data_IF_140110630640
#
_entry.id   IF_140110630640
#
_cell.length_a   1.000
_cell.length_b   1.000
_cell.length_c   1.000
_cell.angle_alpha   90.00
_cell.angle_beta   90.00
_cell.angle_gamma   90.00
#
_symmetry.space_group_name_H-M   'P 1'
#
loop_
_entity.id
_entity.type
_entity.pdbx_description
1 polymer ?
#
# COMPACT_ATOMS: atom_id res chain seq x y z
N UNK A 1 40.30 47.52 2.75
CA UNK A 1 40.66 47.78 4.20
C UNK A 1 40.34 47.35 5.26
N UNK A 2 41.42 46.22 6.07
CA UNK A 2 41.96 45.16 6.47
C UNK A 2 41.12 44.17 6.67
N UNK A 3 41.53 42.76 6.85
CA UNK A 3 42.84 42.37 6.85
C UNK A 3 43.04 41.72 8.40
N UNK A 4 42.98 40.57 8.54
CA UNK A 4 43.90 39.93 9.82
C UNK A 4 43.49 38.06 9.53
N UNK A 5 44.76 38.09 9.39
CA UNK A 5 45.63 36.80 9.64
C UNK A 5 46.39 36.27 10.78
N UNK A 6 46.10 35.26 11.23
CA UNK A 6 47.14 35.21 12.42
C UNK A 6 47.00 33.81 12.47
N UNK A 7 47.87 32.76 12.18
CA UNK A 7 49.22 32.17 12.69
C UNK A 7 49.08 31.52 13.91
N UNK A 8 49.76 30.26 13.57
CA UNK A 8 49.88 29.18 14.39
C UNK A 8 51.44 29.48 14.92
N UNK A 9 52.01 28.87 16.51
CA UNK A 9 52.84 28.39 16.68
C UNK A 9 52.91 27.82 18.18
N UNK A 10 52.92 26.30 18.02
CA UNK A 10 54.35 25.60 18.32
C UNK A 10 54.29 25.81 19.75
N UNK A 11 54.05 24.42 21.00
CA UNK A 11 54.77 24.18 21.74
C UNK A 11 54.38 22.36 21.77
N UNK A 12 55.51 21.67 21.26
CA UNK A 12 55.74 20.61 21.73
C UNK A 12 56.24 20.54 23.19
N UNK A 13 55.07 18.95 23.85
CA UNK A 13 55.48 18.45 25.26
C UNK A 13 55.73 17.29 25.21
N UNK A 14 56.53 16.21 25.35
CA UNK A 14 56.37 14.88 25.08
C UNK A 14 56.31 14.76 26.70
N UNK A 15 55.15 13.74 26.41
CA UNK A 15 54.40 12.87 27.71
C UNK A 15 53.95 11.48 26.85
N UNK A 16 54.67 10.57 27.35
CA UNK A 16 55.00 9.43 27.09
C UNK A 16 53.92 8.55 28.19
N UNK A 17 52.56 7.97 27.85
CA UNK A 17 51.96 7.96 28.73
C UNK A 17 51.04 6.55 27.72
N UNK A 18 51.43 5.18 27.96
CA UNK A 18 51.31 4.08 27.67
C UNK A 18 49.54 3.86 28.08
N UNK A 19 48.65 4.18 27.29
CA UNK A 19 46.89 3.79 27.52
C UNK A 19 46.51 2.67 26.60
N UNK A 20 46.79 1.34 27.16
CA UNK A 20 45.88 0.36 26.12
C UNK A 20 44.42 0.65 25.96
N UNK A 21 44.70 1.24 24.35
CA UNK A 21 43.05 1.13 23.98
C UNK A 21 42.85 0.10 23.62
N UNK A 22 42.15 -0.61 24.65
CA UNK A 22 41.28 -2.06 23.97
C UNK A 22 40.06 -1.16 22.77
N UNK A 23 40.61 -1.75 21.59
CA UNK A 23 39.87 -1.45 20.88
C UNK A 23 39.22 -2.50 20.64
N UNK A 24 37.72 -2.69 21.63
CA UNK A 24 36.53 -3.44 21.62
C UNK A 24 36.24 -3.15 19.80
N UNK A 25 36.80 -4.14 18.67
CA UNK A 25 35.94 -3.67 17.78
C UNK A 25 34.53 -5.12 18.57
N UNK A 26 33.58 -4.96 18.20
CA UNK A 26 32.33 -5.26 18.20
C UNK A 26 32.18 -5.76 16.68
N UNK A 27 32.61 -6.74 16.80
CA UNK A 27 32.49 -8.23 15.68
C UNK A 27 31.03 -7.97 15.49
N UNK A 28 30.12 -7.56 14.48
CA UNK A 28 29.12 -8.11 14.52
C UNK A 28 29.07 -9.43 14.14
N UNK A 29 28.93 -10.22 15.02
CA UNK A 29 28.47 -11.89 14.82
C UNK A 29 28.27 -11.59 13.05
N UNK A 30 28.32 -11.79 12.38
CA UNK A 30 28.11 -12.43 10.75
C UNK A 30 27.22 -13.49 11.09
N UNK A 31 25.54 -13.28 11.20
CA UNK A 31 24.74 -14.44 11.24
C UNK A 31 25.31 -15.30 10.36
N UNK A 32 25.58 -16.44 10.81
CA UNK A 32 26.45 -17.51 10.00
C UNK A 32 24.80 -17.86 9.22
N UNK A 33 25.27 -17.53 8.11
CA UNK A 33 24.58 -17.97 6.66
C UNK A 33 23.93 -19.67 6.57
N UNK A 34 22.43 -20.11 7.18
CA UNK A 34 22.26 -21.31 7.16
C UNK A 34 21.87 -21.78 5.82
N UNK A 35 23.27 -22.37 5.34
CA UNK A 35 23.26 -23.08 3.76
C UNK A 35 22.88 -24.25 4.23
N UNK A 36 21.48 -24.00 2.64
CA UNK A 36 20.30 -25.59 2.65
C UNK A 36 21.12 -26.80 1.78
N UNK A 37 21.62 -25.85 0.99
CA UNK A 37 22.00 -27.09 -0.51
C UNK A 37 23.21 -26.21 -1.05
N UNK A 38 24.51 -26.46 -1.35
CA UNK A 38 25.55 -26.08 -2.67
C UNK A 38 26.01 -27.01 -3.34
N UNK A 39 25.88 -25.86 -4.62
CA UNK A 39 25.46 -26.81 -6.00
C UNK A 39 27.34 -25.72 -6.70
N UNK A 40 27.90 -26.78 -6.51
CA UNK A 40 29.28 -26.43 -6.65
C UNK A 40 29.86 -24.84 -5.93
N UNK A 41 29.72 -23.84 -6.65
CA UNK A 41 30.00 -22.53 -5.87
C UNK A 41 28.86 -22.01 -5.27
N UNK A 42 27.74 -21.99 -5.64
CA UNK A 42 26.32 -21.52 -5.71
C UNK A 42 25.42 -22.16 -4.53
N UNK A 43 25.21 -21.59 -3.54
CA UNK A 43 24.52 -21.49 -2.14
C UNK A 43 23.25 -21.58 -2.04
N UNK A 44 21.89 -22.20 -1.91
CA UNK A 44 20.60 -21.79 -1.79
C UNK A 44 20.66 -22.07 0.04
N UNK A 45 20.75 -20.74 0.52
CA UNK A 45 20.38 -20.11 1.87
C UNK A 45 19.03 -20.99 2.19
N UNK A 46 18.50 -20.47 3.77
CA UNK A 46 17.72 -20.54 4.40
C UNK A 46 16.55 -19.61 4.02
N UNK A 47 16.95 -18.22 3.86
CA UNK A 47 16.32 -16.80 3.89
C UNK A 47 16.29 -17.04 2.41
N UNK A 48 17.30 -17.46 1.24
CA UNK A 48 16.19 -17.63 -0.21
C UNK A 48 15.35 -18.39 -0.60
N UNK A 49 15.63 -19.77 0.60
CA UNK A 49 14.16 -20.50 0.08
C UNK A 49 13.27 -19.74 0.81
N UNK A 50 12.85 -19.19 1.65
CA UNK A 50 12.04 -18.36 2.17
C UNK A 50 11.41 -17.66 1.24
N UNK A 51 12.01 -16.68 0.56
CA UNK A 51 12.01 -16.01 -0.17
C UNK A 51 11.53 -17.03 -1.73
N UNK A 52 11.61 -17.68 -1.99
CA UNK A 52 11.08 -18.30 -3.28
C UNK A 52 9.44 -19.49 -3.12
N UNK A 53 9.64 -19.71 -1.78
CA UNK A 53 8.32 -19.80 -0.88
C UNK A 53 6.87 -18.62 -0.90
N UNK A 54 5.57 -18.42 -1.47
CA UNK A 54 5.23 -17.75 -1.21
C UNK A 54 4.26 -17.01 0.56
N UNK A 55 4.51 -16.35 0.89
CA UNK A 55 4.17 -15.84 2.16
C UNK A 55 3.39 -17.04 2.92
N UNK A 56 1.78 -16.64 1.91
CA UNK A 56 1.00 -17.58 2.55
C UNK A 56 0.76 -19.20 2.36
N UNK A 57 2.21 -19.48 2.10
CA UNK A 57 1.83 -21.10 2.14
C UNK A 57 3.01 -21.38 3.46
N UNK A 58 3.97 -20.52 3.65
CA UNK A 58 4.96 -20.44 4.25
C UNK A 58 4.50 -22.07 5.43
N UNK A 59 3.16 -21.88 6.61
CA UNK A 59 3.02 -22.09 7.20
C UNK A 59 2.68 -23.61 7.57
N UNK A 60 1.78 -24.09 6.14
CA UNK A 60 1.10 -24.92 5.45
C UNK A 60 1.76 -26.10 4.51
N UNK A 61 2.98 -25.64 4.17
CA UNK A 61 3.73 -26.90 3.40
C UNK A 61 4.22 -27.87 4.31
N UNK A 62 4.13 -28.66 3.60
CA UNK A 62 5.24 -30.17 3.97
C UNK A 62 6.75 -30.50 3.90
N UNK A 63 7.15 -31.21 4.80
CA UNK A 63 8.60 -31.31 4.73
C UNK A 63 8.99 -31.70 3.11
N UNK A 64 7.85 -32.82 2.58
CA UNK A 64 8.19 -33.64 1.16
C UNK A 64 8.07 -32.19 0.29
N UNK A 65 7.43 -31.02 0.34
CA UNK A 65 6.90 -29.71 -0.60
C UNK A 65 7.73 -28.69 -0.59
N UNK A 66 8.46 -28.85 0.64
CA UNK A 66 10.06 -28.10 0.28
C UNK A 66 10.50 -28.49 -0.01
N UNK A 67 10.96 -30.09 0.27
CA UNK A 67 12.25 -30.57 -0.76
C UNK A 67 12.39 -30.46 -2.22
N UNK A 68 10.75 -30.71 -2.88
CA UNK A 68 10.42 -30.13 -4.17
C UNK A 68 11.33 -29.26 -4.35
N UNK A 69 11.24 -27.49 -3.63
CA UNK A 69 11.00 -26.43 -4.02
C UNK A 69 13.14 -26.91 -4.45
N UNK A 70 13.30 -27.22 -3.28
CA UNK A 70 14.67 -27.53 -3.18
C UNK A 70 15.55 -28.28 -4.65
N UNK A 71 14.96 -29.24 -4.43
CA UNK A 71 14.86 -30.24 -6.08
C UNK A 71 14.92 -29.35 -7.33
N UNK A 72 13.92 -28.67 -7.15
CA UNK A 72 13.97 -27.41 -8.98
C UNK A 72 14.71 -26.45 -8.68
N UNK A 73 15.11 -25.96 -7.73
CA UNK A 73 16.41 -25.29 -7.65
C UNK A 73 17.42 -25.71 -8.03
N UNK A 74 18.02 -26.83 -7.25
CA UNK A 74 19.27 -27.68 -7.94
C UNK A 74 18.83 -28.09 -9.02
N UNK A 75 18.22 -28.22 -10.25
CA UNK A 75 17.90 -28.89 -11.81
C UNK A 75 18.37 -27.44 -12.05
N UNK A 76 17.44 -26.43 -11.87
CA UNK A 76 17.40 -24.68 -13.06
C UNK A 76 19.17 -24.81 -12.31
N UNK A 77 20.16 -25.10 -11.07
CA UNK A 77 21.08 -24.08 -11.07
C UNK A 77 21.85 -25.25 -11.82
N UNK A 78 21.97 -26.33 -12.00
CA UNK A 78 22.48 -27.28 -12.75
C UNK A 78 22.50 -26.75 -14.23
N UNK A 79 21.14 -26.86 -14.59
CA UNK A 79 20.80 -26.17 -16.14
C UNK A 79 21.82 -25.08 -16.55
N UNK A 80 21.48 -23.79 -15.25
CA UNK A 80 22.31 -22.82 -15.67
C UNK A 80 23.60 -22.77 -16.11
N UNK A 81 24.31 -23.42 -15.38
CA UNK A 81 25.65 -23.69 -14.88
C UNK A 81 26.24 -24.39 -16.43
N UNK A 82 25.28 -25.41 -17.07
CA UNK A 82 25.51 -25.99 -18.48
C UNK A 82 25.51 -25.09 -19.23
N UNK A 83 24.75 -24.04 -19.33
CA UNK A 83 24.28 -23.56 -20.39
C UNK A 83 25.70 -22.38 -20.39
N UNK A 84 26.24 -21.84 -19.42
CA UNK A 84 26.75 -20.91 -19.51
C UNK A 84 28.23 -21.80 -19.53
N UNK A 85 28.38 -23.14 -19.40
CA UNK A 85 29.53 -23.53 -19.53
C UNK A 85 29.78 -24.27 -21.51
N UNK A 86 28.26 -24.05 -22.18
CA UNK A 86 28.24 -24.02 -23.58
C UNK A 86 28.14 -22.90 -24.14
N UNK A 87 28.70 -21.96 -23.61
CA UNK A 87 29.04 -20.16 -24.03
C UNK A 87 27.75 -19.63 -24.07
N UNK A 88 26.53 -19.85 -23.85
CA UNK A 88 25.02 -19.44 -24.54
C UNK A 88 25.26 -18.33 -23.74
N UNK A 89 25.66 -17.93 -22.69
CA UNK A 89 26.07 -16.54 -21.65
C UNK A 89 26.91 -15.46 -22.84
N UNK A 90 28.11 -15.94 -23.83
CA UNK A 90 28.72 -15.23 -24.27
C UNK A 90 28.26 -14.18 -25.37
N UNK A 91 28.58 -13.02 -25.39
CA UNK A 91 28.16 -12.08 -26.47
C UNK A 91 26.71 -12.25 -26.92
N UNK A 92 25.77 -12.67 -26.34
CA UNK A 92 24.38 -12.52 -26.55
C UNK A 92 23.78 -10.90 -26.59
N UNK A 93 23.93 -10.15 -27.52
CA UNK A 93 23.41 -9.20 -27.75
C UNK A 93 21.79 -9.15 -26.90
N UNK A 94 21.20 -9.89 -27.18
CA UNK A 94 19.57 -9.85 -26.83
C UNK A 94 19.51 -10.10 -25.09
N UNK A 95 20.85 -10.48 -24.69
CA UNK A 95 20.84 -10.97 -22.59
C UNK A 95 21.14 -9.64 -22.93
N UNK A 96 22.34 -9.28 -23.36
CA UNK A 96 22.84 -7.89 -22.43
C UNK A 96 21.85 -6.91 -22.89
N UNK A 97 20.44 -6.92 -23.68
CA UNK A 97 20.16 -5.68 -23.90
C UNK A 97 18.61 -5.74 -22.63
N UNK A 98 18.36 -6.92 -22.12
CA UNK A 98 17.30 -7.34 -21.37
C UNK A 98 17.90 -7.07 -20.34
N UNK A 99 19.18 -7.56 -19.51
CA UNK A 99 20.17 -7.37 -18.51
C UNK A 99 20.10 -5.45 -17.81
N UNK A 100 20.46 -5.19 -18.91
CA UNK A 100 20.34 -3.32 -18.97
C UNK A 100 19.34 -2.78 -18.88
N UNK A 101 18.18 -3.15 -19.44
CA UNK A 101 16.78 -2.78 -19.52
C UNK A 101 15.97 -3.06 -17.56
N UNK A 102 16.34 -4.77 -17.67
CA UNK A 102 16.32 -4.65 -16.19
C UNK A 102 16.53 -4.08 -14.82
N UNK A 103 18.20 -3.65 -15.20
CA UNK A 103 18.96 -3.02 -14.24
C UNK A 103 18.39 -1.33 -13.92
N UNK A 104 18.05 -1.05 -15.60
CA UNK A 104 17.70 0.71 -15.48
C UNK A 104 16.10 0.99 -14.78
N UNK A 105 15.11 -0.58 -15.00
CA UNK A 105 13.77 -0.46 -14.06
C UNK A 105 13.95 -0.53 -13.01
N UNK A 106 15.24 -1.48 -12.53
CA UNK A 106 15.35 -1.51 -11.06
C UNK A 106 15.83 -0.20 -10.44
N UNK A 107 16.75 0.21 -10.89
CA UNK A 107 17.33 1.96 -10.27
C UNK A 107 16.41 2.73 -10.22
N UNK A 108 15.74 2.63 -11.55
CA UNK A 108 14.34 3.83 -11.27
C UNK A 108 13.24 3.53 -10.29
N UNK A 109 12.41 2.47 -10.37
CA UNK A 109 11.85 1.98 -9.46
C UNK A 109 12.21 2.32 -7.67
N UNK A 110 13.48 2.36 -7.50
CA UNK A 110 14.57 2.29 -6.23
C UNK A 110 14.63 3.69 -5.99
N UNK A 111 14.64 4.28 -6.99
CA UNK A 111 15.10 6.24 -6.94
C UNK A 111 13.73 6.39 -6.46
N UNK A 112 12.59 5.98 -7.17
CA UNK A 112 11.49 6.22 -6.81
C UNK A 112 10.79 6.37 -6.00
N UNK A 113 11.14 4.82 -5.25
CA UNK A 113 10.74 4.02 -3.73
C UNK A 113 11.37 5.42 -2.92
N UNK A 114 12.84 6.05 -3.37
CA UNK A 114 13.62 6.62 -2.10
C UNK A 114 12.93 8.10 -1.93
N UNK A 115 12.08 8.86 -2.75
CA UNK A 115 11.46 9.80 -3.49
C UNK A 115 10.62 9.82 -2.67
N UNK A 116 9.89 9.15 -3.05
CA UNK A 116 8.24 8.94 -2.51
C UNK A 116 7.82 8.11 -1.48
N UNK A 117 8.54 7.47 -0.71
CA UNK A 117 8.24 6.69 0.98
C UNK A 117 9.09 8.19 1.85
N UNK A 118 9.68 8.69 1.32
CA UNK A 118 9.70 10.30 2.30
C UNK A 118 8.41 10.39 3.23
N UNK A 119 8.68 10.72 4.28
CA UNK A 119 8.01 11.08 5.05
C UNK A 119 6.90 12.41 4.51
N UNK A 120 6.32 12.60 4.38
CA UNK A 120 5.43 14.02 3.58
C UNK A 120 4.02 13.98 4.40
N UNK A 121 4.67 15.02 5.16
CA UNK A 121 3.69 15.29 6.06
C UNK A 121 2.58 16.18 5.97
N UNK A 122 1.47 16.16 6.26
CA UNK A 122 0.34 16.81 5.77
C UNK A 122 -0.26 17.25 6.93
N UNK A 123 -0.53 18.56 6.91
CA UNK A 123 -0.92 19.07 8.31
C UNK A 123 -2.64 19.18 8.19
N UNK A 124 -3.06 19.29 9.46
CA UNK A 124 -4.45 19.66 9.39
C UNK A 124 -4.98 21.11 8.95
N UNK A 125 -4.05 22.08 8.92
CA UNK A 125 -4.33 23.41 7.99
C UNK A 125 -4.78 23.34 6.67
N UNK A 126 -3.80 22.64 6.10
CA UNK A 126 -4.13 21.82 4.34
C UNK A 126 -5.41 21.06 4.15
N UNK A 127 -5.54 20.02 5.44
CA UNK A 127 -7.01 19.43 5.46
C UNK A 127 -7.87 20.19 5.23
N UNK A 128 -8.15 21.28 6.03
CA UNK A 128 -9.25 22.25 6.65
C UNK A 128 -9.45 23.19 5.23
N UNK A 129 -7.90 23.71 4.76
CA UNK A 129 -8.47 24.30 3.82
C UNK A 129 -8.55 23.91 1.94
N UNK A 130 -8.09 22.53 1.96
CA UNK A 130 -8.63 21.44 0.93
C UNK A 130 -9.91 21.44 1.05
N UNK A 131 -10.19 20.69 2.47
CA UNK A 131 -12.01 21.09 2.22
C UNK A 131 -12.98 21.95 2.16
N UNK A 132 -12.62 23.53 2.45
CA UNK A 132 -13.32 24.66 2.25
C UNK A 132 -13.29 24.61 0.89
N UNK A 133 -11.87 24.91 0.09
CA UNK A 133 -11.94 25.35 -1.39
C UNK A 133 -12.75 24.24 -2.47
N UNK A 134 -12.99 23.06 -1.51
CA UNK A 134 -13.53 21.80 -2.47
C UNK A 134 -14.72 21.43 -1.73
N UNK A 135 -15.29 22.44 -1.21
CA UNK A 135 -16.67 21.58 -0.56
C UNK A 135 -18.06 21.00 -1.56
N UNK A 136 -18.04 21.52 -3.02
CA UNK A 136 -18.53 20.86 -3.68
C UNK A 136 -18.27 19.73 -4.11
N UNK A 137 -16.89 19.06 -3.81
CA UNK A 137 -16.60 17.87 -4.07
C UNK A 137 -17.41 17.13 -2.63
N UNK A 138 -18.22 17.26 -2.04
CA UNK A 138 -17.71 16.47 -0.85
C UNK A 138 -19.02 16.35 -0.59
N UNK A 139 -20.04 16.63 -1.64
CA UNK A 139 -21.60 15.86 -1.38
C UNK A 139 -22.05 14.99 -1.42
N UNK A 140 -22.84 14.07 -0.86
CA UNK A 140 -23.32 12.93 -0.90
C UNK A 140 -24.33 12.71 -2.14
N UNK A 141 -23.75 11.57 -2.86
CA UNK A 141 -24.29 11.15 -4.13
C UNK A 141 -25.67 10.64 -4.07
N UNK A 142 -26.27 10.06 -3.27
CA UNK A 142 -27.35 9.02 -2.92
C UNK A 142 -27.57 9.32 -1.27
N UNK A 143 -29.01 9.11 -1.16
CA UNK A 143 -29.63 8.82 -0.18
C UNK A 143 -28.67 8.31 1.09
N UNK A 144 -28.03 8.63 2.06
CA UNK A 144 -27.06 7.99 2.97
C UNK A 144 -27.95 7.41 4.43
N UNK A 145 -27.75 6.62 5.05
CA UNK A 145 -28.25 6.50 6.29
C UNK A 145 -26.70 6.13 7.32
N UNK A 146 -26.71 7.03 8.66
CA UNK A 146 -26.21 6.60 9.85
C UNK A 146 -26.75 5.16 10.73
N UNK A 147 -26.14 4.20 11.21
CA UNK A 147 -26.79 3.04 11.98
C UNK A 147 -25.76 2.64 12.72
N UNK A 148 -26.31 2.43 13.87
CA UNK A 148 -25.41 1.08 15.11
C UNK A 148 -26.26 -0.28 14.42
N UNK A 149 -25.35 -0.81 14.52
CA UNK A 149 -25.12 -2.49 14.41
C UNK A 149 -24.82 -3.27 15.76
N UNK A 150 -25.95 -4.34 15.65
CA UNK A 150 -25.70 -5.42 16.11
C UNK A 150 -25.93 -6.86 15.50
N UNK A 151 -24.88 -7.99 15.41
CA UNK A 151 -25.05 -8.96 14.99
C UNK A 151 -25.17 -10.40 15.85
N UNK A 152 -26.26 -11.12 15.97
CA UNK A 152 -26.03 -12.30 16.76
C UNK A 152 -26.59 -13.39 16.14
N UNK A 153 -25.69 -14.69 16.29
CA UNK A 153 -26.44 -15.67 15.40
C UNK A 153 -27.61 -16.42 15.59
N UNK A 154 -28.82 -16.30 16.58
CA UNK A 154 -29.72 -17.05 16.83
C UNK A 154 -31.07 -15.71 16.83
N UNK A 155 -32.30 -16.09 16.25
CA UNK A 155 -33.50 -15.06 16.46
C UNK A 155 -33.96 -14.91 18.13
N UNK A 156 -33.71 -16.06 19.19
CA UNK A 156 -34.12 -15.92 20.34
C UNK A 156 -33.57 -14.85 21.24
N UNK A 157 -31.92 -15.01 20.79
CA UNK A 157 -31.09 -13.72 21.22
C UNK A 157 -31.10 -12.09 21.07
N UNK A 158 -31.70 -11.90 19.19
CA UNK A 158 -32.03 -10.86 18.72
C UNK A 158 -32.80 -10.53 19.15
N UNK A 159 -34.29 -11.17 19.55
CA UNK A 159 -35.44 -10.52 20.43
C UNK A 159 -35.10 -10.26 21.47
N UNK A 160 -34.36 -10.90 22.19
CA UNK A 160 -34.02 -10.41 23.92
C UNK A 160 -33.33 -9.27 24.04
N UNK A 161 -32.31 -8.87 23.01
CA UNK A 161 -31.48 -7.67 22.21
C UNK A 161 -32.46 -6.51 22.39
N UNK A 162 -33.37 -6.88 21.27
CA UNK A 162 -34.31 -5.84 21.13
C UNK A 162 -35.25 -5.39 22.08
N UNK A 163 -35.42 -6.37 22.65
CA UNK A 163 -36.50 -6.18 24.26
C UNK A 163 -35.17 -5.05 25.15
N UNK A 164 -34.33 -5.12 24.86
CA UNK A 164 -33.29 -4.83 26.50
C UNK A 164 -33.42 -3.18 25.34
N UNK A 165 -33.21 -2.93 24.77
CA UNK A 165 -32.87 -1.81 23.98
C UNK A 165 -34.49 -1.08 23.99
N UNK A 166 -35.47 -1.62 23.66
CA UNK A 166 -36.56 -0.76 23.98
C UNK A 166 -37.05 -0.61 25.10
N UNK A 167 -36.70 -1.49 25.90
CA UNK A 167 -36.62 -0.82 27.48
C UNK A 167 -35.65 0.46 28.03
N UNK A 168 -34.63 0.85 27.06
CA UNK A 168 -34.29 1.99 27.08
C UNK A 168 -32.03 1.92 27.73
N UNK A 169 -31.94 0.52 27.47
CA UNK A 169 -30.51 -0.30 27.89
C UNK A 169 -29.89 0.86 26.99
N UNK A 170 -28.44 0.69 26.86
CA UNK A 170 -27.70 1.65 26.27
C UNK A 170 -27.09 0.73 25.28
N UNK A 171 -27.24 1.05 23.85
CA UNK A 171 -27.07 0.02 22.53
C UNK A 171 -25.78 -0.37 22.48
N UNK A 172 -24.63 0.58 22.71
CA UNK A 172 -22.90 0.53 22.43
C UNK A 172 -23.21 -0.89 23.94
N UNK A 173 -23.33 -0.31 25.00
CA UNK A 173 -23.52 -1.98 26.00
C UNK A 173 -23.40 -2.71 25.76
N UNK A 174 -25.11 -3.33 25.33
CA UNK A 174 -25.59 -4.23 24.40
C UNK A 174 -24.75 -4.76 23.04
N UNK A 175 -24.02 -4.10 22.70
CA UNK A 175 -23.08 -4.34 21.27
C UNK A 175 -21.57 -5.30 21.66
N UNK A 176 -21.86 -4.33 23.02
CA UNK A 176 -20.13 -4.79 23.10
C UNK A 176 -20.20 -6.05 24.03
N UNK A 177 -21.35 -6.66 24.89
CA UNK A 177 -21.93 -7.89 25.45
C UNK A 177 -22.12 -9.25 24.14
N UNK A 178 -22.83 -8.85 23.17
CA UNK A 178 -23.22 -9.94 22.42
C UNK A 178 -23.37 -9.74 20.88
N UNK A 179 -22.39 -8.68 20.37
CA UNK A 179 -22.56 -8.66 18.82
C UNK A 179 -21.17 -9.19 18.31
N UNK A 180 -21.35 -9.91 17.41
CA UNK A 180 -20.54 -10.37 16.98
C UNK A 180 -19.22 -9.85 16.08
N UNK A 181 -20.17 -9.02 15.69
CA UNK A 181 -19.41 -8.12 15.12
C UNK A 181 -18.44 -7.13 15.67
N UNK A 182 -19.34 -6.68 16.53
CA UNK A 182 -18.04 -6.06 17.61
C UNK A 182 -16.95 -6.84 18.27
N UNK A 183 -17.17 -8.35 18.58
CA UNK A 183 -15.90 -8.91 19.01
C UNK A 183 -15.00 -9.26 17.62
N UNK A 184 -15.58 -9.17 16.64
CA UNK A 184 -14.71 -9.24 15.41
C UNK A 184 -14.01 -8.53 14.51
N UNK A 185 -14.44 -6.53 14.93
CA UNK A 185 -14.22 -5.96 14.50
C UNK A 185 -14.17 -4.60 15.51
N UNK A 186 -14.70 -4.72 16.25
CA UNK A 186 -14.71 -3.78 17.76
C UNK A 186 -15.16 -2.31 16.89
N UNK A 187 -16.32 -2.55 15.91
CA UNK A 187 -17.09 -1.61 15.10
C UNK A 187 -18.40 -1.65 15.80
N UNK A 188 -19.27 -0.33 16.04
CA UNK A 188 -20.77 -0.88 16.24
C UNK A 188 -21.08 0.26 15.46
N UNK A 189 -20.67 1.79 15.23
CA UNK A 189 -21.27 2.85 14.29
C UNK A 189 -20.24 2.60 12.66
N UNK A 190 -21.72 2.35 12.19
CA UNK A 190 -21.51 2.02 10.67
C UNK A 190 -21.14 3.02 10.16
N UNK A 191 -21.02 4.02 10.52
CA UNK A 191 -20.94 5.51 9.74
C UNK A 191 -22.40 5.43 8.59
N UNK A 192 -21.89 6.87 7.99
CA UNK A 192 -23.19 6.79 6.68
C UNK A 192 -22.53 5.70 5.29
N UNK A 193 -23.85 4.87 5.26
CA UNK A 193 -23.21 4.58 3.97
C UNK A 193 -25.09 4.40 3.57
N UNK A 194 -25.18 3.96 1.60
CA UNK A 194 -25.32 3.99 0.82
C UNK A 194 -26.65 2.52 1.22
N UNK A 195 -27.65 2.41 0.45
CA UNK A 195 -27.78 0.71 -0.04
C UNK A 195 -27.14 0.13 -1.14
N UNK A 196 -26.40 0.30 -1.29
CA UNK A 196 -25.85 -0.94 -1.92
C UNK A 196 -24.56 -1.31 -1.20
N UNK A 197 -24.45 -0.28 0.14
CA UNK A 197 -23.40 -1.29 0.17
C UNK A 197 -23.73 -1.70 1.24
N UNK A 198 -24.91 -2.51 1.95
CA UNK A 198 -25.05 -3.43 2.40
C UNK A 198 -26.14 -4.77 2.09
N UNK A 199 -25.99 -5.79 2.35
CA UNK A 199 -27.03 -6.81 2.06
C UNK A 199 -28.09 -5.89 1.40
N UNK A 200 -28.91 -6.69 0.42
CA UNK A 200 -29.98 -5.60 -0.36
C UNK A 200 -31.36 -5.93 0.68
N UNK A 201 -31.42 -7.34 1.17
CA UNK A 201 -32.45 -7.48 1.78
C UNK A 201 -33.11 -6.76 2.67
N UNK A 202 -31.26 -6.38 3.35
CA UNK A 202 -31.47 -5.84 4.76
C UNK A 202 -31.98 -3.56 4.34
N UNK A 203 -31.28 -3.55 3.14
CA UNK A 203 -30.91 -1.95 2.53
C UNK A 203 -32.41 -2.26 2.52
N UNK A 204 -33.12 -2.66 1.46
CA UNK A 204 -34.33 -2.09 1.16
C UNK A 204 -35.43 -2.13 2.43
N UNK A 205 -35.15 -2.79 3.74
CA UNK A 205 -35.98 -2.79 4.69
C UNK A 205 -35.66 -1.46 5.43
N UNK A 206 -34.14 -1.40 5.78
CA UNK A 206 -33.42 -0.06 6.83
C UNK A 206 -33.49 1.08 6.11
N UNK A 207 -33.16 1.48 4.64
CA UNK A 207 -33.78 3.06 4.19
C UNK A 207 -35.22 2.87 4.17
N UNK A 208 -36.30 2.02 4.46
CA UNK A 208 -37.46 2.89 4.97
C UNK A 208 -37.93 3.04 6.11
N UNK A 209 -36.95 3.36 7.00
CA UNK A 209 -37.20 3.64 8.39
C UNK A 209 -36.88 5.29 8.37
N UNK A 210 -37.11 5.75 9.53
CA UNK A 210 -36.99 7.22 9.48
C UNK A 210 -35.75 7.32 10.98
N UNK A 211 -35.30 8.30 10.69
CA UNK A 211 -34.12 8.48 12.19
C UNK A 211 -34.90 8.44 13.77
N UNK A 212 -33.85 7.54 14.25
CA UNK A 212 -34.41 6.98 15.81
C UNK A 212 -35.06 5.52 15.49
N UNK A 213 -35.44 5.47 14.79
CA UNK A 213 -35.40 4.13 14.55
C UNK A 213 -35.06 2.65 14.80
N UNK A 214 -35.24 2.07 15.56
CA UNK A 214 -35.28 0.55 16.19
C UNK A 214 -35.28 -0.76 15.25
N UNK A 215 -34.58 -1.30 14.61
CA UNK A 215 -35.31 -2.11 13.38
C UNK A 215 -36.17 -3.51 14.45
N UNK A 216 -37.00 -4.35 13.74
CA UNK A 216 -37.22 -5.96 14.07
C UNK A 216 -35.86 -6.43 13.69
N UNK A 217 -35.73 -7.66 14.28
CA UNK A 217 -34.61 -8.37 13.84
C UNK A 217 -34.68 -8.84 12.63
N UNK A 218 -32.85 -8.36 11.52
CA UNK A 218 -33.60 -8.85 9.89
C UNK A 218 -32.93 -9.86 9.99
N UNK A 219 -32.84 -11.04 9.36
CA UNK A 219 -32.30 -12.06 8.77
C UNK A 219 -31.10 -11.85 7.67
N UNK A 220 -30.25 -12.73 7.63
CA UNK A 220 -29.26 -12.80 6.68
C UNK A 220 -28.66 -14.10 6.61
N UNK A 221 -27.87 -14.91 5.61
CA UNK A 221 -26.91 -15.72 5.75
C UNK A 221 -26.03 -15.74 7.12
N UNK A 222 -25.50 -14.80 7.26
CA UNK A 222 -24.81 -14.20 8.93
C UNK A 222 -25.14 -14.34 10.20
N UNK A 223 -26.57 -14.18 9.96
CA UNK A 223 -27.39 -14.36 11.23
C UNK A 223 -28.45 -13.38 11.30
N UNK A 224 -28.71 -12.56 12.79
CA UNK A 224 -29.67 -11.97 12.66
C UNK A 224 -29.03 -10.09 13.21
N UNK A 225 -29.77 -9.76 12.09
CA UNK A 225 -29.09 -7.83 12.51
C UNK A 225 -30.50 -7.18 13.11
N UNK A 226 -30.00 -6.13 13.96
CA UNK A 226 -30.22 -4.97 14.76
C UNK A 226 -29.92 -3.68 14.95
N UNK A 227 -30.62 -2.70 13.77
CA UNK A 227 -29.94 -1.67 13.74
C UNK A 227 -30.55 -0.72 14.13
N UNK A 228 -30.07 0.35 14.67
CA UNK A 228 -30.35 1.78 15.35
C UNK A 228 -30.41 2.65 14.40
N UNK A 229 -31.23 3.70 13.82
CA UNK A 229 -30.68 4.60 12.46
C UNK A 229 -30.89 5.49 13.36
N UNK A 230 -29.56 6.28 13.39
CA UNK A 230 -28.99 7.51 13.85
C UNK A 230 -28.97 8.55 13.17
N UNK A 231 -29.07 8.85 12.02
CA UNK A 231 -29.06 9.86 10.93
C UNK A 231 -29.78 9.35 9.40
N UNK A 232 -30.13 10.37 8.56
CA UNK A 232 -30.49 9.87 7.55
C UNK A 232 -30.66 10.95 6.47
N UNK A 233 -29.57 10.96 5.65
CA UNK A 233 -29.26 12.77 4.60
C UNK A 233 -29.23 12.05 3.00
N UNK A 234 -30.19 13.17 2.57
CA UNK A 234 -30.44 13.10 1.19
C UNK A 234 -29.33 13.32 -0.15
N UNK A 235 -29.77 13.09 -1.47
CA UNK A 235 -28.39 13.19 -1.98
C UNK A 235 -27.97 15.16 -2.03
N UNK A 236 -26.96 15.01 -2.60
CA UNK A 236 -26.28 16.39 -2.68
C UNK A 236 -26.56 17.61 -1.12
N UNK A 237 -26.01 16.35 0.25
CA UNK A 237 -25.78 17.04 1.25
C UNK A 237 -24.66 17.14 1.91
N UNK A 238 -24.12 17.99 2.12
CA UNK A 238 -22.61 18.15 2.60
C UNK A 238 -22.17 17.08 3.58
N UNK A 239 -21.15 16.81 3.24
CA UNK A 239 -20.51 15.19 3.73
C UNK A 239 -19.47 16.22 5.20
N UNK A 240 -19.45 15.81 5.87
CA UNK A 240 -18.24 16.51 7.02
C UNK A 240 -16.83 16.28 7.29
N UNK A 241 -16.04 16.93 7.32
CA UNK A 241 -14.96 17.53 7.50
C UNK A 241 -14.26 15.65 7.93
N UNK A 242 -14.73 15.80 8.66
CA UNK A 242 -13.92 14.64 9.76
C UNK A 242 -14.83 12.71 8.87
N UNK A 243 -15.39 13.08 8.02
CA UNK A 243 -16.03 12.16 6.97
C UNK A 243 -15.26 11.71 6.26
N UNK A 244 -14.79 12.55 5.27
CA UNK A 244 -14.00 12.56 4.05
C UNK A 244 -12.67 13.47 4.35
N UNK A 245 -11.84 13.27 5.64
CA UNK A 245 -10.51 13.46 6.29
C UNK A 245 -9.48 12.14 5.18
N UNK A 246 -10.18 11.32 5.72
CA UNK A 246 -8.91 10.11 5.03
C UNK A 246 -9.04 10.23 3.32
N UNK A 247 -9.90 10.55 2.61
CA UNK A 247 -9.90 10.96 1.40
C UNK A 247 -9.38 12.17 0.77
N UNK A 248 -9.52 12.79 1.29
CA UNK A 248 -8.79 14.25 1.40
C UNK A 248 -7.31 14.44 1.66
N UNK A 249 -6.79 13.52 2.73
CA UNK A 249 -5.01 13.10 3.25
C UNK A 249 -4.75 12.26 2.08
N UNK A 250 -5.53 11.28 1.52
CA UNK A 250 -4.97 10.85 0.28
C UNK A 250 -4.75 11.27 -1.14
N UNK A 251 -5.55 12.28 -1.43
CA UNK A 251 -5.86 13.84 -2.24
C UNK A 251 -4.50 14.10 -2.73
N UNK A 252 -3.83 14.72 -1.00
CA UNK A 252 -2.76 15.59 -1.10
C UNK A 252 -1.66 14.96 -0.98
N UNK A 253 -1.50 14.03 -0.24
CA UNK A 253 -0.25 13.06 -0.16
C UNK A 253 -0.10 12.92 -1.74
N UNK A 254 -0.89 12.59 -2.68
CA UNK A 254 -1.08 12.49 -4.13
C UNK A 254 -0.31 13.56 -4.78
N UNK A 255 -1.05 14.66 -4.90
CA UNK A 255 -0.73 15.79 -5.27
C UNK A 255 0.98 16.51 -4.62
N UNK A 256 1.08 15.82 -3.73
CA UNK A 256 2.67 16.52 -2.67
C UNK A 256 3.46 15.34 -3.85
N UNK A 257 3.49 13.94 -3.80
CA UNK A 257 4.29 13.05 -4.31
C UNK A 257 4.35 13.41 -5.77
N UNK A 258 3.32 13.94 -6.33
CA UNK A 258 3.27 14.70 -7.63
C UNK A 258 4.33 15.49 -8.18
N UNK A 259 4.20 16.73 -7.34
CA UNK A 259 4.97 17.68 -7.15
C UNK A 259 6.43 17.30 -7.25
N UNK A 260 6.78 16.65 -6.08
CA UNK A 260 8.47 16.43 -5.89
C UNK A 260 8.50 15.01 -7.06
N UNK A 261 7.97 14.80 -7.31
CA UNK A 261 8.49 14.12 -8.77
C UNK A 261 8.53 14.75 -9.85
N UNK A 262 7.67 15.88 -9.95
CA UNK A 262 7.53 16.82 -11.17
C UNK A 262 8.85 17.75 -10.89
N UNK A 263 9.16 18.34 -10.08
CA UNK A 263 10.41 19.07 -9.46
C UNK A 263 11.75 18.24 -9.57
N UNK A 264 11.90 17.00 -8.89
CA UNK A 264 13.26 16.34 -8.86
C UNK A 264 12.88 15.93 -10.63
N UNK A 265 12.06 15.83 -11.69
CA UNK A 265 12.43 15.57 -13.13
C UNK A 265 12.94 16.79 -13.70
N UNK A 266 12.12 17.84 -13.40
CA UNK A 266 12.79 19.44 -13.58
C UNK A 266 14.06 19.73 -13.77
N UNK A 267 15.04 19.05 -12.76
CA UNK A 267 16.23 19.57 -11.84
C UNK A 267 17.29 18.87 -12.68
N UNK A 268 16.95 17.73 -12.66
CA UNK A 268 17.72 16.74 -13.99
C UNK A 268 17.69 16.76 -15.46
N UNK A 269 16.76 17.77 -15.98
CA UNK A 269 16.19 18.10 -16.99
C UNK A 269 16.93 19.62 -17.29
N UNK A 270 17.22 20.10 -16.22
CA UNK A 270 18.07 21.43 -16.38
C UNK A 270 19.27 21.14 -15.86
N UNK A 271 19.60 20.10 -15.76
CA UNK A 271 21.57 19.77 -15.55
C UNK A 271 21.86 19.00 -16.65
N UNK A 272 20.91 18.34 -17.69
CA UNK A 272 21.72 17.12 -19.08
C UNK A 272 20.96 18.05 -20.08
N UNK A 273 21.64 17.79 -21.45
CA UNK A 273 20.99 18.54 -22.63
C UNK A 273 20.31 17.47 -23.29
N UNK A 274 18.53 17.59 -23.14
CA UNK A 274 17.79 16.62 -24.08
C UNK A 274 17.67 17.26 -24.78
N UNK A 275 18.07 16.08 -26.30
CA UNK A 275 17.72 16.42 -27.59
C UNK A 275 16.43 15.36 -28.02
N UNK A 276 15.12 15.92 -29.02
CA UNK A 276 13.97 15.03 -29.49
C UNK A 276 14.25 15.45 -30.67
N UNK A 277 13.81 14.62 -31.15
CA UNK A 277 13.47 14.46 -33.00
C UNK A 277 12.11 14.48 -33.01
N UNK A 278 11.19 15.19 -32.61
CA UNK A 278 9.80 14.63 -33.10
C UNK A 278 9.29 14.52 -34.43
N UNK A 279 10.07 15.17 -35.43
CA UNK A 279 9.97 14.77 -36.82
C UNK A 279 9.97 13.52 -37.04
N UNK A 280 10.64 13.25 -37.12
CA UNK A 280 10.72 11.05 -37.36
C UNK A 280 9.35 10.47 -36.87
N UNK A 281 8.97 10.96 -35.75
CA UNK A 281 7.02 10.71 -35.17
C UNK A 281 6.30 11.03 -36.50
N UNK A 282 6.26 12.09 -36.64
CA UNK A 282 5.41 12.87 -37.65
C UNK A 282 5.69 12.21 -38.71
N UNK A 283 6.29 11.68 -39.39
CA UNK A 283 6.33 10.90 -40.69
C UNK A 283 5.98 9.31 -40.59
N UNK A 284 6.58 8.99 -39.70
CA UNK A 284 6.24 7.58 -39.28
C UNK A 284 4.33 7.50 -39.34
N UNK A 285 3.63 8.40 -38.38
CA UNK A 285 2.63 8.85 -38.18
C UNK A 285 1.79 9.25 -39.51
N UNK A 286 2.29 9.99 -40.46
CA UNK A 286 1.42 10.32 -41.68
C UNK A 286 1.79 9.34 -42.65
N UNK A 287 2.47 8.22 -42.96
CA UNK A 287 1.93 7.06 -43.52
C UNK A 287 1.51 6.38 -43.00
N UNK A 288 1.38 5.82 -41.72
CA UNK A 288 0.00 5.13 -41.27
C UNK A 288 -1.42 5.74 -41.47
N UNK A 289 -1.75 6.49 -41.57
CA UNK A 289 -3.36 7.43 -41.59
C UNK A 289 -3.33 6.97 -43.15
N UNK A 290 -2.67 7.18 -44.32
CA UNK A 290 -2.80 6.88 -45.90
C UNK A 290 -3.01 5.62 -46.23
N UNK A 291 -2.21 4.41 -45.16
CA UNK A 291 -3.00 2.73 -45.33
C UNK A 291 -4.24 2.94 -44.96
N UNK A 292 -4.86 3.23 -44.30
CA UNK A 292 -6.31 3.08 -43.46
C UNK A 292 -7.83 3.45 -44.61
N UNK A 293 -6.49 4.65 -44.65
CA UNK A 293 -8.01 4.95 -45.91
C UNK A 293 -8.26 4.64 -47.40
N UNK A 294 -6.81 3.73 -47.94
CA UNK A 294 -7.12 2.44 -49.12
C UNK A 294 -7.61 1.04 -48.38
N UNK A 295 -8.03 1.23 -47.31
CA UNK A 295 -8.76 -0.48 -46.55
C UNK A 295 -10.42 0.31 -46.70
N UNK A 296 -10.62 1.23 -46.14
CA UNK A 296 -12.32 1.76 -46.70
C UNK A 296 -12.42 2.37 -47.99
N UNK A 297 -11.97 1.90 -49.05
CA UNK A 297 -12.26 1.96 -50.22
C UNK A 297 -12.38 1.02 -51.32
N UNK A 298 -12.28 -0.31 -50.67
CA UNK A 298 -12.63 -1.52 -51.47
C UNK A 298 -13.92 -2.35 -50.73
#
# INVERSE_FOLDING_TARGET
MPGFTRKYDWIMVLGFCWLTILCSCGEKRAESKKVVVRVRNEELTLDMLKEMIPLDNMNTLSYEQVQNYIQRWIEQELMYQEAVNLGLKKNDVELNKILRQAEKNYLVDSLLDSLLTADVPITEDEVLEYYEKNKDNFLSERMEIRALHILVDDINTAREVRRRLVNGEDFESVAKEVSLDYQRHQRIDLGYFASENIIPEIGNLLFRQGKGALTQPLSSQFGYHIFKILDKRNPNTQRELEEVKDEINARLLATKRNEIYTDFIADIKNKVDVKTNFEYLRDLFADSTAVSSDLMSK
#
